data_IF_007825829637
#
_entry.id   IF_007825829637
#
_cell.length_a   1.000
_cell.length_b   1.000
_cell.length_c   1.000
_cell.angle_alpha   90.00
_cell.angle_beta   90.00
_cell.angle_gamma   90.00
#
_symmetry.space_group_name_H-M   'P 1'
#
loop_
_entity.id
_entity.type
_entity.pdbx_description
1 polymer ?
#
# COMPACT_ATOMS: atom_id res chain seq x y z
N UNK A 1 -16.58 -6.33 -25.00
CA UNK A 1 -17.27 -6.06 -23.87
C UNK A 1 -16.76 -6.69 -22.88
N UNK A 2 -16.27 -6.51 -21.52
CA UNK A 2 -15.29 -7.38 -20.73
C UNK A 2 -16.12 -8.14 -20.02
N UNK A 3 -16.70 -9.51 -19.75
CA UNK A 3 -17.73 -9.71 -18.41
C UNK A 3 -17.19 -8.87 -17.24
N UNK A 4 -18.41 -8.75 -16.71
CA UNK A 4 -18.51 -7.81 -15.63
C UNK A 4 -18.81 -8.64 -14.71
N UNK A 5 -19.35 -9.37 -14.47
CA UNK A 5 -19.37 -10.61 -13.48
C UNK A 5 -18.56 -11.48 -13.19
N UNK A 6 -17.04 -11.16 -13.37
CA UNK A 6 -15.76 -11.14 -12.28
C UNK A 6 -14.53 -10.76 -12.34
N UNK A 7 -13.80 -10.74 -11.27
CA UNK A 7 -13.01 -10.02 -10.71
C UNK A 7 -11.92 -9.58 -12.74
N UNK A 8 -11.35 -8.36 -13.24
CA UNK A 8 -10.77 -8.72 -13.94
C UNK A 8 -9.11 -8.22 -13.21
N UNK A 9 -7.84 -8.72 -13.58
CA UNK A 9 -6.49 -8.38 -13.04
C UNK A 9 -5.94 -6.75 -13.44
N UNK A 10 -5.85 -5.89 -12.74
CA UNK A 10 -5.18 -4.66 -13.04
C UNK A 10 -3.87 -4.91 -13.13
N UNK A 11 -2.87 -5.18 -13.97
CA UNK A 11 -1.11 -5.67 -14.35
C UNK A 11 -0.58 -4.26 -14.24
N UNK A 12 -1.32 -3.27 -13.92
CA UNK A 12 -0.79 -1.77 -13.55
C UNK A 12 -1.88 -0.62 -13.43
N UNK A 13 -1.39 0.14 -13.08
CA UNK A 13 -2.11 1.65 -12.56
C UNK A 13 -3.33 1.92 -14.01
N UNK A 14 -4.45 1.92 -13.63
CA UNK A 14 -5.63 2.47 -14.15
C UNK A 14 -6.67 2.83 -13.90
N UNK A 15 -6.78 3.84 -14.83
CA UNK A 15 -8.52 4.64 -14.29
C UNK A 15 -9.81 3.21 -15.01
N UNK A 16 -10.32 2.33 -14.36
CA UNK A 16 -11.73 1.98 -14.98
C UNK A 16 -12.97 2.62 -14.79
N UNK A 17 -13.52 2.92 -16.31
CA UNK A 17 -14.68 3.15 -16.38
C UNK A 17 -15.58 1.91 -16.59
N UNK A 18 -16.85 2.38 -15.74
CA UNK A 18 -18.26 1.31 -15.96
C UNK A 18 -19.39 2.20 -16.50
N UNK A 19 -20.22 0.91 -17.30
CA UNK A 19 -21.39 1.97 -17.85
C UNK A 19 -22.95 0.41 -17.57
N UNK A 20 -24.04 0.70 -17.32
CA UNK A 20 -24.92 -0.20 -17.23
C UNK A 20 -25.40 -0.07 -18.42
N UNK A 21 -26.28 -1.10 -19.05
CA UNK A 21 -26.91 -1.60 -20.69
C UNK A 21 -27.88 -2.34 -19.63
N UNK A 22 -29.05 -2.17 -20.35
CA UNK A 22 -30.38 -3.15 -20.12
C UNK A 22 -31.16 -2.58 -21.35
N UNK A 23 -32.17 -3.86 -21.83
CA UNK A 23 -32.74 -3.89 -22.85
C UNK A 23 -34.21 -2.94 -22.89
N UNK A 24 -34.43 -1.81 -23.76
CA UNK A 24 -35.40 -1.05 -23.24
C UNK A 24 -34.83 0.23 -22.58
N UNK A 25 -33.86 0.05 -22.19
CA UNK A 25 -33.22 1.40 -21.27
C UNK A 25 -32.18 2.20 -21.95
N UNK A 26 -31.90 3.00 -21.80
CA UNK A 26 -30.71 4.33 -21.56
C UNK A 26 -29.50 3.77 -21.16
N UNK A 27 -28.65 3.58 -22.21
CA UNK A 27 -27.16 3.26 -21.68
C UNK A 27 -26.96 4.35 -20.00
N UNK A 28 -26.20 3.75 -18.95
CA UNK A 28 -26.30 4.72 -17.89
C UNK A 28 -24.87 5.67 -18.54
N UNK A 29 -24.63 7.39 -17.11
CA UNK A 29 -23.68 7.35 -17.68
C UNK A 29 -22.36 7.21 -16.81
N UNK A 30 -21.01 7.03 -17.42
CA UNK A 30 -20.03 6.61 -17.32
C UNK A 30 -19.59 6.74 -16.00
N UNK A 31 -19.22 5.56 -14.76
CA UNK A 31 -18.82 5.97 -13.62
C UNK A 31 -17.34 5.59 -13.69
N UNK A 32 -16.57 5.97 -12.56
CA UNK A 32 -15.01 5.96 -12.72
C UNK A 32 -14.48 6.16 -11.81
N UNK A 33 -13.48 4.85 -11.49
CA UNK A 33 -12.10 4.85 -10.37
C UNK A 33 -10.82 4.76 -10.82
N UNK A 34 -10.06 5.60 -10.63
CA UNK A 34 -8.48 4.95 -10.13
C UNK A 34 -8.15 4.50 -9.51
N UNK A 35 -7.55 3.00 -10.16
CA UNK A 35 -6.64 2.20 -9.26
C UNK A 35 -4.77 2.30 -9.41
N UNK A 36 -4.34 3.14 -8.75
CA UNK A 36 -3.07 3.19 -8.58
C UNK A 36 -2.68 2.05 -8.58
N UNK A 37 -1.47 1.75 -9.06
CA UNK A 37 -1.06 0.66 -9.08
C UNK A 37 0.33 0.47 -7.51
N UNK A 38 -0.37 0.00 -6.93
CA UNK A 38 0.84 -0.71 -5.79
C UNK A 38 1.27 -1.58 -6.26
N UNK A 39 2.97 -1.28 -6.03
CA UNK A 39 3.98 -2.06 -5.92
C UNK A 39 4.06 -3.12 -5.42
N UNK A 40 4.04 -4.54 -5.59
CA UNK A 40 3.83 -5.57 -4.74
C UNK A 40 5.08 -5.81 -3.87
N UNK A 41 4.62 -5.96 -2.26
CA UNK A 41 5.94 -5.68 -1.42
C UNK A 41 6.55 -7.36 -0.85
N UNK A 42 6.29 -8.49 -2.10
CA UNK A 42 6.78 -9.48 -1.79
C UNK A 42 7.97 -9.42 -1.89
N UNK A 43 8.72 -8.73 -2.64
CA UNK A 43 10.25 -8.54 -2.65
C UNK A 43 11.14 -7.57 -2.01
N UNK A 44 10.03 -6.86 -1.08
CA UNK A 44 10.55 -5.52 -0.32
C UNK A 44 11.52 -5.91 1.23
N UNK A 45 12.76 -5.61 2.02
CA UNK A 45 13.04 -5.59 2.53
C UNK A 45 13.36 -4.26 3.49
N UNK A 46 13.41 -4.23 4.86
CA UNK A 46 13.88 -3.23 5.42
C UNK A 46 15.14 -3.50 5.87
N UNK A 47 15.90 -2.58 5.01
CA UNK A 47 17.44 -2.62 4.82
C UNK A 47 18.53 -1.32 6.11
N UNK A 48 18.10 -0.99 6.50
CA UNK A 48 18.24 0.01 7.73
C UNK A 48 16.59 0.70 8.88
N UNK A 49 16.76 0.56 9.97
CA UNK A 49 15.87 1.24 10.86
C UNK A 49 17.20 1.74 12.28
N UNK A 50 16.51 3.46 12.09
CA UNK A 50 17.38 4.11 13.01
C UNK A 50 17.11 3.61 14.78
N UNK A 51 15.68 3.23 14.88
CA UNK A 51 15.40 2.67 16.29
C UNK A 51 14.29 1.49 15.90
N UNK A 52 14.40 0.87 16.98
CA UNK A 52 12.75 -0.07 17.05
C UNK A 52 12.29 -1.06 18.45
N UNK A 53 11.34 -0.78 18.56
CA UNK A 53 10.98 -1.15 19.90
C UNK A 53 10.56 -2.59 19.98
N UNK A 54 11.56 -3.92 20.70
CA UNK A 54 11.74 -5.01 20.46
C UNK A 54 10.74 -5.64 21.14
N UNK A 55 9.73 -6.88 20.18
CA UNK A 55 8.71 -7.43 20.68
C UNK A 55 7.28 -6.86 20.44
N UNK A 56 7.52 -5.16 20.08
CA UNK A 56 6.12 -4.87 19.73
C UNK A 56 6.37 -3.99 18.13
N UNK A 57 7.17 -3.10 18.15
CA UNK A 57 7.66 -2.16 17.10
C UNK A 57 8.54 -2.89 16.24
N UNK A 58 8.60 -3.64 15.62
CA UNK A 58 9.76 -4.26 14.55
C UNK A 58 9.70 -3.66 13.40
N UNK A 59 10.81 -3.48 12.86
CA UNK A 59 10.90 -2.31 11.47
C UNK A 59 9.95 -2.87 10.11
N UNK A 60 10.02 -4.57 10.06
CA UNK A 60 9.15 -5.22 9.33
C UNK A 60 8.15 -4.78 9.56
N UNK A 61 7.30 -4.47 10.21
CA UNK A 61 5.80 -4.36 10.55
C UNK A 61 5.35 -3.20 9.44
N UNK A 62 6.02 -2.18 9.23
CA UNK A 62 5.77 -1.37 8.50
C UNK A 62 5.95 -2.01 6.89
N UNK A 63 6.06 -3.26 6.29
CA UNK A 63 6.17 -3.55 4.94
C UNK A 63 5.14 -4.97 5.27
N UNK A 64 4.64 -5.59 6.24
CA UNK A 64 4.16 -6.71 6.30
C UNK A 64 2.93 -6.75 5.41
N UNK A 65 2.12 -5.67 5.65
CA UNK A 65 0.88 -5.65 4.89
C UNK A 65 -0.31 -6.01 5.60
N UNK A 66 -0.27 -5.88 7.13
CA UNK A 66 -1.38 -5.93 8.36
C UNK A 66 -1.45 -4.98 8.67
N UNK A 67 -2.35 -4.12 9.36
CA UNK A 67 -2.73 -2.93 9.46
C UNK A 67 -2.70 -2.69 10.85
N UNK A 68 -2.94 -3.70 11.81
CA UNK A 68 -2.70 -4.00 13.03
C UNK A 68 -1.10 -4.52 14.05
N UNK A 69 -0.22 -4.27 12.44
CA UNK A 69 0.87 -4.65 13.25
C UNK A 69 1.80 -3.26 12.69
N UNK A 70 2.90 -2.62 13.65
CA UNK A 70 3.17 -0.94 12.87
C UNK A 70 4.74 -1.05 13.69
N UNK A 71 5.89 -0.58 12.77
CA UNK A 71 7.02 0.22 13.11
C UNK A 71 6.85 1.14 14.30
N UNK A 72 7.58 0.45 15.67
CA UNK A 72 7.24 1.87 16.67
C UNK A 72 8.88 2.66 16.75
N UNK A 73 9.71 3.39 16.96
CA UNK A 73 11.01 3.60 17.63
C UNK A 73 11.04 3.38 19.23
N UNK A 74 12.33 2.87 19.79
CA UNK A 74 12.35 2.45 21.09
C UNK A 74 12.04 3.66 21.72
N UNK A 75 10.63 3.24 22.60
CA UNK A 75 10.35 4.20 23.79
C UNK A 75 10.39 3.44 25.20
N UNK A 76 10.44 2.04 25.46
CA UNK A 76 11.01 1.79 26.17
C UNK A 76 12.67 1.99 26.85
N UNK A 77 12.68 2.44 27.48
CA UNK A 77 14.56 2.81 28.26
C UNK A 77 15.17 3.91 27.66
N UNK A 78 15.90 3.97 26.93
CA UNK A 78 16.63 5.21 26.33
C UNK A 78 16.09 5.35 25.34
N UNK A 79 14.78 6.36 24.77
CA UNK A 79 14.12 6.66 23.64
C UNK A 79 15.07 7.29 22.75
N UNK A 80 15.95 7.22 21.84
CA UNK A 80 16.57 8.06 21.06
C UNK A 80 15.69 9.77 20.47
N UNK A 81 15.62 11.01 20.32
CA UNK A 81 15.14 11.91 20.06
C UNK A 81 15.22 11.43 18.34
N UNK A 82 14.13 12.33 18.03
CA UNK A 82 14.18 12.89 15.98
C UNK A 82 15.14 13.65 15.66
N UNK A 83 15.69 13.43 14.53
CA UNK A 83 14.99 12.50 13.39
C UNK A 83 14.77 10.68 13.33
N UNK A 84 14.04 10.36 12.97
CA UNK A 84 13.96 8.61 12.95
C UNK A 84 13.78 8.62 10.99
N UNK A 85 14.54 7.41 11.03
CA UNK A 85 14.27 6.68 9.36
C UNK A 85 14.41 5.17 9.58
N UNK A 86 13.74 4.87 8.65
CA UNK A 86 13.17 3.56 7.99
C UNK A 86 13.84 3.52 6.47
N UNK A 87 14.58 2.76 6.21
CA UNK A 87 15.02 2.39 4.73
C UNK A 87 14.42 1.27 4.32
N UNK A 88 14.15 1.30 3.19
CA UNK A 88 13.32 -0.37 2.58
C UNK A 88 14.10 -0.87 1.31
N UNK A 89 14.74 -1.74 0.91
CA UNK A 89 14.76 -2.30 -0.90
C UNK A 89 13.51 -2.69 -0.89
N UNK A 90 13.31 -2.11 -2.48
CA UNK A 90 12.17 -2.46 -3.05
C UNK A 90 12.29 -3.92 -4.18
N UNK A 91 13.58 -4.75 -4.46
CA UNK A 91 13.77 -5.67 -4.48
C UNK A 91 13.43 -5.51 -5.90
N UNK A 92 13.43 -3.98 -6.65
CA UNK A 92 13.40 -4.00 -7.75
C UNK A 92 13.40 -2.55 -7.87
N UNK A 93 13.56 -2.07 -9.26
CA UNK A 93 14.03 -0.65 -9.74
C UNK A 93 13.05 -0.31 -10.41
N UNK A 94 11.81 0.78 -9.73
CA UNK A 94 10.75 1.44 -9.42
C UNK A 94 11.00 2.60 -10.31
N UNK A 95 9.74 2.95 -10.94
CA UNK A 95 9.56 4.57 -11.36
C UNK A 95 8.38 4.80 -10.48
N UNK A 96 8.71 5.39 -9.18
CA UNK A 96 7.46 5.71 -7.97
C UNK A 96 6.90 7.47 -7.89
N UNK A 97 5.62 7.35 -8.27
CA UNK A 97 4.43 8.50 -8.40
C UNK A 97 4.40 9.16 -7.03
N UNK A 98 4.60 8.52 -5.52
CA UNK A 98 4.62 8.70 -4.42
C UNK A 98 4.83 7.54 -3.35
N UNK A 99 4.42 7.92 -2.31
CA UNK A 99 4.40 6.64 -1.25
C UNK A 99 3.06 6.79 -0.47
N UNK A 100 2.28 6.02 0.32
CA UNK A 100 1.34 5.67 1.19
C UNK A 100 1.65 5.32 2.65
N UNK A 101 1.25 5.53 3.30
CA UNK A 101 2.11 5.53 5.14
C UNK A 101 0.48 5.22 5.53
N UNK A 102 0.64 4.30 6.45
CA UNK A 102 -0.51 3.58 6.99
C UNK A 102 -0.29 4.23 8.90
N UNK A 103 -0.68 5.08 9.50
CA UNK A 103 -0.10 5.42 10.81
C UNK A 103 -0.40 4.50 11.67
N UNK A 104 -0.19 4.16 13.20
CA UNK A 104 -0.93 3.01 14.28
C UNK A 104 -2.13 3.54 14.00
N UNK A 105 -2.92 2.59 14.38
CA UNK A 105 -4.50 2.78 14.26
C UNK A 105 -5.28 2.90 15.45
N UNK A 106 -4.47 3.17 16.40
CA UNK A 106 -4.86 2.80 18.23
C UNK A 106 -4.19 4.26 18.64
#
# INVERSE_FOLDING_TARGET
MADVDDPFMLARAAKVEAVAEAPGFLRSVATSREFPFSLARDAWKVVKADSEERGEGEAVHAIDGKPDTYWHTRWSGRAPRPPHELVIDLGAKAELAGVTVLPRQD
#
